data_IF_165798170625
#
_entry.id   IF_165798170625
#
_cell.length_a   1.000
_cell.length_b   1.000
_cell.length_c   1.000
_cell.angle_alpha   90.00
_cell.angle_beta   90.00
_cell.angle_gamma   90.00
#
_symmetry.space_group_name_H-M   'P 1'
#
loop_
_entity.id
_entity.type
_entity.pdbx_description
1 polymer ?
#
# COMPACT_ATOMS: atom_id res chain seq x y z
N UNK A 1 3.55 -5.73 10.50
CA UNK A 1 3.22 -4.66 10.21
C UNK A 1 3.58 -4.51 8.85
N UNK A 2 3.23 -3.66 7.89
CA UNK A 2 3.07 -3.28 7.00
C UNK A 2 4.54 -2.46 6.63
N UNK A 3 5.34 -2.65 6.03
CA UNK A 3 6.70 -2.19 5.75
C UNK A 3 6.95 -1.09 4.21
N UNK A 4 7.93 -0.48 3.97
CA UNK A 4 7.80 0.53 2.55
C UNK A 4 9.64 -0.03 2.62
N UNK A 5 9.27 0.18 1.35
CA UNK A 5 10.79 -0.82 0.61
C UNK A 5 11.70 1.13 0.86
N UNK A 6 12.94 1.28 0.44
CA UNK A 6 13.80 2.65 0.74
C UNK A 6 12.93 2.92 -0.86
N UNK A 7 13.50 2.19 -1.81
CA UNK A 7 12.78 3.05 -2.98
C UNK A 7 11.32 3.55 -3.08
N UNK A 8 10.78 2.57 -2.68
CA UNK A 8 8.89 3.28 -2.50
C UNK A 8 8.89 4.28 -1.75
N UNK A 9 9.75 4.23 -0.70
CA UNK A 9 9.47 5.65 0.33
C UNK A 9 9.93 6.46 -0.41
N UNK A 10 11.40 6.37 -1.31
CA UNK A 10 11.64 8.01 -2.51
C UNK A 10 10.62 8.21 -3.46
N UNK A 11 9.95 7.04 -4.18
CA UNK A 11 9.20 7.32 -4.84
C UNK A 11 7.73 8.09 -4.51
N UNK A 12 7.30 7.43 -3.05
CA UNK A 12 6.06 8.23 -2.19
C UNK A 12 6.17 9.63 -2.31
N UNK A 13 7.53 10.21 -1.95
CA UNK A 13 7.70 11.45 -1.22
C UNK A 13 7.56 12.75 -2.35
N UNK A 14 8.37 11.98 -3.40
CA UNK A 14 8.11 12.62 -4.99
C UNK A 14 7.46 13.21 -5.45
N UNK A 15 6.11 11.57 -5.08
CA UNK A 15 4.69 12.11 -6.08
C UNK A 15 4.06 12.76 -5.07
N UNK A 16 4.05 12.14 -3.69
CA UNK A 16 3.44 13.95 -2.91
C UNK A 16 4.22 15.49 -3.32
N UNK A 17 4.93 15.29 -3.51
CA UNK A 17 5.63 16.54 -3.48
C UNK A 17 5.02 17.05 -5.40
N UNK A 18 5.49 16.31 -5.68
CA UNK A 18 4.99 16.42 -7.52
C UNK A 18 3.32 16.49 -7.60
N UNK A 19 2.51 16.04 -6.89
CA UNK A 19 0.83 16.14 -6.66
C UNK A 19 0.10 17.02 -5.67
N UNK A 20 1.62 18.13 -4.50
CA UNK A 20 1.06 18.71 -4.05
C UNK A 20 0.11 18.47 -2.77
N UNK A 21 0.62 17.01 -2.79
CA UNK A 21 0.24 16.79 -0.96
C UNK A 21 0.46 17.60 0.12
N UNK A 22 0.17 17.27 1.05
CA UNK A 22 0.67 17.91 2.37
C UNK A 22 1.45 17.25 3.40
N UNK A 23 2.39 17.25 4.01
CA UNK A 23 3.60 16.45 4.07
C UNK A 23 3.35 15.66 5.22
N UNK A 24 1.93 15.91 5.96
CA UNK A 24 1.58 15.00 6.80
C UNK A 24 0.22 13.65 6.39
N UNK A 25 0.33 14.47 4.84
CA UNK A 25 -0.96 13.22 4.19
C UNK A 25 0.00 11.35 4.62
N UNK A 26 -1.26 10.59 4.52
CA UNK A 26 -1.52 9.18 5.18
C UNK A 26 -1.10 8.43 3.64
N UNK A 27 -0.71 7.56 3.78
CA UNK A 27 -0.67 6.62 2.22
C UNK A 27 -2.50 5.74 2.69
N UNK A 28 -2.68 5.65 2.68
CA UNK A 28 -4.09 4.24 2.76
C UNK A 28 -3.85 3.13 2.38
N UNK A 29 -3.10 2.07 2.65
CA UNK A 29 -3.30 0.78 2.30
C UNK A 29 -4.71 0.03 2.88
N UNK A 30 -5.00 -0.94 1.83
CA UNK A 30 -6.25 -1.85 2.41
C UNK A 30 -6.43 -2.61 1.49
N UNK A 31 -7.64 -3.65 1.89
CA UNK A 31 -7.96 -4.80 0.96
C UNK A 31 -9.64 -4.42 0.48
N UNK A 32 -9.69 -4.70 -0.44
CA UNK A 32 -11.68 -4.97 -1.28
C UNK A 32 -11.93 -5.96 -1.49
N UNK A 33 -13.07 -6.78 -1.57
CA UNK A 33 -13.42 -7.80 -2.07
C UNK A 33 -13.35 -7.29 -3.72
N UNK A 34 -13.14 -8.30 -4.68
CA UNK A 34 -13.11 -8.12 -6.41
C UNK A 34 -11.79 -8.73 -6.84
N UNK A 35 -11.44 -8.00 -8.02
CA UNK A 35 -10.87 -8.30 -8.74
C UNK A 35 -10.72 -10.05 -9.52
N UNK A 36 -9.39 -10.43 -10.31
CA UNK A 36 -9.83 -11.73 -11.12
C UNK A 36 -9.16 -12.51 -9.66
N UNK A 37 -8.77 -12.17 -8.64
CA UNK A 37 -8.62 -13.63 -7.80
C UNK A 37 -9.74 -13.14 -5.89
N UNK A 38 -10.31 -12.36 -5.99
CA UNK A 38 -11.41 -11.97 -5.09
C UNK A 38 -11.11 -11.10 -4.18
N UNK A 39 -9.56 -10.87 -4.05
CA UNK A 39 -8.90 -9.69 -3.17
C UNK A 39 -8.63 -8.50 -4.09
N UNK A 40 -8.61 -7.58 -3.76
CA UNK A 40 -7.81 -6.31 -4.47
C UNK A 40 -7.23 -5.37 -3.55
N UNK A 41 -6.02 -4.95 -4.00
CA UNK A 41 -5.02 -4.25 -3.18
C UNK A 41 -5.73 -2.86 -3.27
N UNK A 42 -5.97 -1.94 -1.88
CA UNK A 42 -6.36 -0.56 -2.33
C UNK A 42 -5.45 0.63 -1.75
N UNK A 43 -4.79 1.44 -2.99
CA UNK A 43 -3.61 2.23 -2.09
C UNK A 43 -4.63 3.58 -2.31
N UNK A 44 -4.48 4.96 -1.46
CA UNK A 44 -4.81 5.86 -1.50
C UNK A 44 -3.93 7.16 -0.70
N UNK A 45 -4.04 8.31 -1.22
CA UNK A 45 -3.72 9.40 -0.35
C UNK A 45 -4.76 9.90 -0.08
N UNK A 46 -4.50 10.13 2.00
CA UNK A 46 -5.53 10.79 2.62
C UNK A 46 -4.79 12.17 3.38
N UNK A 47 -5.41 12.97 3.37
CA UNK A 47 -4.99 14.27 4.24
C UNK A 47 -5.71 14.29 5.60
N UNK A 48 -6.28 13.60 6.19
CA UNK A 48 -6.72 12.97 7.80
C UNK A 48 -6.49 11.45 7.53
N UNK A 49 -5.55 11.04 8.79
CA UNK A 49 -5.64 9.84 9.28
C UNK A 49 -7.03 9.84 10.35
N UNK A 50 -7.69 8.54 10.78
CA UNK A 50 -9.34 8.43 11.64
C UNK A 50 -10.34 8.08 10.95
N UNK A 51 -9.97 6.83 10.60
CA UNK A 51 -11.64 6.48 10.75
C UNK A 51 -11.07 5.66 12.24
N UNK A 52 -12.27 5.59 13.02
CA UNK A 52 -12.26 4.69 14.07
C UNK A 52 -11.85 3.17 13.92
N UNK A 53 -10.89 2.76 14.38
CA UNK A 53 -10.32 1.13 14.24
C UNK A 53 -9.17 1.16 13.20
N UNK A 54 -8.80 2.00 12.78
CA UNK A 54 -7.53 2.49 11.62
C UNK A 54 -6.42 2.03 12.87
N UNK A 55 -5.62 1.64 11.88
CA UNK A 55 -3.79 1.41 12.50
C UNK A 55 -2.94 2.17 11.76
N UNK A 56 -2.16 2.91 12.39
CA UNK A 56 -1.39 3.42 11.78
C UNK A 56 0.20 3.02 12.06
N UNK A 57 1.61 3.27 11.30
CA UNK A 57 2.74 2.98 11.18
C UNK A 57 3.31 4.06 10.03
N UNK A 58 4.94 4.46 10.75
CA UNK A 58 5.30 5.34 9.83
C UNK A 58 6.66 4.24 9.51
N UNK A 59 6.25 4.36 8.18
CA UNK A 59 8.68 4.05 7.70
C UNK A 59 8.78 4.45 6.37
N UNK A 60 10.12 4.62 6.68
CA UNK A 60 10.73 5.26 5.92
C UNK A 60 10.76 6.67 5.34
N UNK A 61 9.47 7.07 6.60
CA UNK A 61 9.15 8.40 6.80
C UNK A 61 8.15 8.71 5.47
N UNK A 62 7.36 7.17 5.24
CA UNK A 62 5.88 7.41 4.88
C UNK A 62 5.04 7.32 6.01
N UNK A 63 4.05 8.17 6.16
CA UNK A 63 2.69 7.77 7.06
C UNK A 63 1.97 6.82 6.59
N UNK A 64 1.71 5.60 6.87
CA UNK A 64 0.74 4.60 6.49
C UNK A 64 -0.97 4.28 7.45
N UNK A 65 -1.37 4.16 7.22
CA UNK A 65 -2.89 3.86 7.71
C UNK A 65 -3.72 2.78 6.37
N UNK A 66 -4.17 1.75 7.66
CA UNK A 66 -4.75 0.88 7.22
C UNK A 66 -5.96 0.15 8.28
N UNK A 67 -6.92 -0.18 7.71
CA UNK A 67 -7.76 -0.68 8.43
C UNK A 67 -7.84 -1.78 8.87
N UNK A 68 -8.48 -2.03 10.39
CA UNK A 68 -8.48 -3.62 11.36
C UNK A 68 -8.24 -4.29 10.35
N UNK A 69 -9.55 -4.90 9.94
CA UNK A 69 -10.07 -6.08 9.40
C UNK A 69 -8.91 -5.94 7.62
N UNK A 70 -8.72 -4.87 7.46
CA UNK A 70 -7.47 -5.15 6.52
C UNK A 70 -5.96 -6.16 6.59
N UNK A 71 -5.37 -5.29 7.53
CA UNK A 71 -4.66 -5.68 8.35
C UNK A 71 -4.52 -7.03 8.53
N UNK A 72 -5.50 -8.26 8.83
CA UNK A 72 -5.19 -9.45 7.79
C UNK A 72 -4.62 -9.91 7.55
N UNK A 73 -4.72 -9.79 5.91
CA UNK A 73 -4.71 -10.02 5.02
C UNK A 73 -2.92 -9.58 4.46
N UNK A 74 -2.63 -8.41 5.34
CA UNK A 74 -1.91 -7.42 4.78
C UNK A 74 -0.99 -6.90 5.78
N UNK A 75 -0.63 -8.24 6.90
CA UNK A 75 0.24 -8.28 7.88
C UNK A 75 1.38 -8.96 7.33
N UNK A 76 2.35 -8.13 7.64
CA UNK A 76 4.10 -8.61 7.30
C UNK A 76 4.28 -8.17 5.54
N UNK A 77 3.08 -7.71 4.69
CA UNK A 77 3.16 -7.05 3.56
C UNK A 77 4.10 -5.84 3.51
N UNK A 78 4.85 -5.87 2.52
CA UNK A 78 6.05 -4.58 2.09
C UNK A 78 5.52 -3.60 0.65
N UNK A 79 5.15 -2.49 1.21
CA UNK A 79 5.48 -1.50 -0.02
C UNK A 79 6.64 -1.44 -0.96
N UNK A 80 6.27 -2.07 -2.72
CA UNK A 80 7.89 -1.83 -3.03
C UNK A 80 7.54 -0.94 -3.85
N UNK A 81 8.33 -0.57 -4.80
CA UNK A 81 8.57 0.35 -5.94
C UNK A 81 9.84 -0.45 -7.42
N UNK A 82 8.94 -0.38 -8.62
CA UNK A 82 10.18 -0.65 -9.24
C UNK A 82 9.69 0.31 -10.32
N UNK A 83 10.95 0.57 -11.25
CA UNK A 83 11.24 1.33 -12.08
C UNK A 83 11.37 0.70 -13.64
N UNK A 84 11.91 -0.72 -13.74
CA UNK A 84 12.14 -1.75 -14.13
C UNK A 84 11.18 -2.32 -15.64
N UNK A 85 11.65 -2.65 -16.30
CA UNK A 85 11.14 -3.29 -18.07
C UNK A 85 9.49 -3.84 -17.69
N UNK A 86 9.23 -4.85 -15.99
CA UNK A 86 8.26 -5.35 -15.92
C UNK A 86 7.21 -4.36 -15.65
N UNK A 87 7.24 -3.46 -15.30
CA UNK A 87 6.25 -2.46 -14.76
C UNK A 87 6.96 -1.62 -14.36
N UNK A 88 6.42 -0.11 -14.38
CA UNK A 88 6.65 1.14 -14.01
C UNK A 88 5.45 1.10 -12.87
N UNK A 89 5.97 1.20 -11.24
CA UNK A 89 4.58 1.60 -10.36
C UNK A 89 5.12 1.15 -9.13
N UNK A 90 3.98 1.35 -8.05
CA UNK A 90 4.23 0.43 -6.77
C UNK A 90 3.50 -0.72 -7.10
N UNK A 91 4.07 -1.72 -5.74
CA UNK A 91 3.44 -2.74 -5.61
C UNK A 91 3.22 -3.68 -4.35
N UNK A 92 2.54 -4.73 -4.05
CA UNK A 92 2.47 -5.03 -2.84
C UNK A 92 3.27 -6.11 -2.74
N UNK A 93 4.34 -6.57 -1.84
CA UNK A 93 4.83 -8.34 -1.35
C UNK A 93 4.13 -8.73 -0.37
N UNK A 94 3.51 -9.07 -0.72
CA UNK A 94 2.62 -9.80 0.22
C UNK A 94 2.63 -11.13 0.59
N UNK A 95 3.47 -12.07 1.83
CA UNK A 95 3.83 -13.38 2.05
C UNK A 95 2.55 -13.86 2.47
N UNK A 96 1.17 -12.96 2.54
CA UNK A 96 -0.05 -14.23 2.74
C UNK A 96 -0.92 -14.32 1.39
N UNK A 97 -0.11 -13.84 0.36
CA UNK A 97 -1.15 -13.68 -1.16
C UNK A 97 -0.79 -15.50 -1.44
N UNK A 98 -1.27 -16.58 -1.53
CA UNK A 98 -1.09 -17.57 -2.44
C UNK A 98 -1.67 -17.75 -3.82
N UNK A 99 -1.89 -16.99 -4.53
CA UNK A 99 -1.86 -16.30 -5.44
C UNK A 99 -2.34 -14.65 -6.06
N UNK A 100 -1.65 -14.80 -6.78
CA UNK A 100 -1.54 -13.31 -7.53
C UNK A 100 -2.02 -12.80 -9.20
N UNK A 101 -2.27 -12.12 -9.24
CA UNK A 101 -2.97 -11.69 -10.72
C UNK A 101 -1.71 -11.10 -11.60
N UNK A 102 -1.92 -11.57 -12.89
CA UNK A 102 -0.93 -11.03 -13.85
C UNK A 102 -0.34 -9.86 -13.50
N UNK A 103 -1.34 -8.33 -13.43
CA UNK A 103 -1.31 -7.29 -13.47
C UNK A 103 -0.61 -6.54 -11.18
N UNK A 104 -1.02 -7.29 -10.75
CA UNK A 104 -0.36 -7.59 -9.33
C UNK A 104 -1.55 -7.00 -8.31
N UNK A 105 -2.70 -6.32 -8.64
CA UNK A 105 -3.83 -5.69 -8.04
C UNK A 105 -4.12 -6.74 -7.35
N UNK A 106 -4.47 -8.13 -7.64
CA UNK A 106 -5.44 -8.18 -6.74
C UNK A 106 -4.60 -9.78 -6.31
N UNK A 107 -5.07 -10.70 -5.26
CA UNK A 107 -4.92 -11.87 -5.02
C UNK A 107 -5.87 -12.55 -4.22
N UNK A 108 -5.39 -14.15 -4.59
CA UNK A 108 -6.05 -14.70 -3.01
C UNK A 108 -5.23 -15.05 -1.42
N UNK A 109 -6.03 -15.60 -0.46
CA UNK A 109 -5.19 -15.93 0.63
C UNK A 109 -5.74 -17.33 0.72
#
# INVERSE_FOLDING_TARGET
MITVSEKAGEYIKALMIKENHAPDTFVRVGVKGGGCSGLEYVMKFESTDHQEGDQTFEDRGVKIVVQMKSLLYLYGTELDYSDGLNGKGLYFNNPNATRTCSCGESFAV
#
